data_IF_118299544573
#
_entry.id   IF_118299544573
#
_cell.length_a   1.000
_cell.length_b   1.000
_cell.length_c   1.000
_cell.angle_alpha   90.00
_cell.angle_beta   90.00
_cell.angle_gamma   90.00
#
_symmetry.space_group_name_H-M   'P 1'
#
loop_
_entity.id
_entity.type
_entity.pdbx_description
1 polymer ?
#
# COMPACT_ATOMS: atom_id res chain seq x y z
N UNK A 1 -13.20 -24.73 -4.89
CA UNK A 1 -12.80 -23.53 -4.12
C UNK A 1 -12.30 -23.69 -2.35
N UNK A 2 -11.54 -23.14 -1.55
CA UNK A 2 -11.25 -23.59 -0.59
C UNK A 2 -12.87 -23.46 0.56
N UNK A 3 -13.77 -22.70 0.07
CA UNK A 3 -14.74 -22.21 0.91
C UNK A 3 -15.58 -23.20 0.56
N UNK A 4 -16.02 -23.90 -0.60
CA UNK A 4 -16.55 -25.25 -1.04
C UNK A 4 -16.24 -26.51 -0.18
N UNK A 5 -14.45 -26.66 -0.34
CA UNK A 5 -13.73 -27.72 0.63
C UNK A 5 -14.12 -27.48 2.21
N UNK A 6 -14.06 -26.44 2.89
CA UNK A 6 -14.91 -25.69 4.21
C UNK A 6 -16.65 -26.46 4.28
N UNK A 7 -17.12 -26.07 3.04
CA UNK A 7 -19.18 -26.35 3.14
C UNK A 7 -18.86 -28.26 3.21
N UNK A 8 -18.29 -28.45 2.10
CA UNK A 8 -18.23 -29.92 2.47
C UNK A 8 -18.49 -30.67 3.27
N UNK A 9 -16.83 -30.00 4.28
CA UNK A 9 -16.44 -30.86 5.69
C UNK A 9 -17.81 -30.51 6.57
N UNK A 10 -18.29 -29.52 6.36
CA UNK A 10 -19.69 -29.41 7.57
C UNK A 10 -20.84 -30.68 7.23
N UNK A 11 -21.16 -30.93 6.10
CA UNK A 11 -22.07 -31.96 6.46
C UNK A 11 -21.77 -33.45 6.37
N UNK A 12 -20.28 -33.23 5.98
CA UNK A 12 -20.19 -34.97 6.05
C UNK A 12 -19.60 -35.39 7.63
N UNK A 13 -20.79 -36.14 8.47
CA UNK A 13 -20.80 -36.08 9.72
C UNK A 13 -21.10 -37.51 9.82
N UNK A 14 -20.67 -38.63 9.32
CA UNK A 14 -21.87 -39.56 9.39
C UNK A 14 -20.72 -40.76 10.28
N UNK A 15 -19.37 -40.83 9.93
CA UNK A 15 -18.11 -41.47 10.60
C UNK A 15 -16.71 -41.16 10.59
N UNK A 16 -16.83 -40.07 11.15
CA UNK A 16 -15.46 -39.13 11.50
C UNK A 16 -14.81 -39.55 12.70
N UNK A 17 -13.46 -39.69 12.35
CA UNK A 17 -12.89 -39.94 13.00
C UNK A 17 -11.93 -38.82 14.41
N UNK A 18 -11.59 -39.05 15.69
CA UNK A 18 -11.84 -37.85 16.46
C UNK A 18 -11.30 -36.46 16.20
N UNK A 19 -9.91 -36.60 15.04
CA UNK A 19 -9.17 -35.71 14.35
C UNK A 19 -10.42 -34.73 13.58
N UNK A 20 -11.32 -35.29 12.70
CA UNK A 20 -11.82 -34.83 11.59
C UNK A 20 -13.08 -34.26 11.91
N UNK A 21 -13.61 -34.96 13.37
CA UNK A 21 -14.88 -34.13 13.92
C UNK A 21 -14.49 -33.11 14.68
N UNK A 22 -13.05 -32.45 14.97
CA UNK A 22 -12.43 -31.24 16.08
C UNK A 22 -12.60 -30.69 14.52
N UNK A 23 -11.96 -30.98 13.16
CA UNK A 23 -12.10 -30.22 12.35
C UNK A 23 -13.02 -29.43 11.60
N UNK A 24 -14.49 -30.52 11.69
CA UNK A 24 -15.77 -29.98 11.23
C UNK A 24 -15.87 -29.28 12.14
N UNK A 25 -15.76 -29.21 13.16
CA UNK A 25 -16.34 -27.90 14.44
C UNK A 25 -15.61 -26.88 14.22
N UNK A 26 -14.40 -27.09 13.59
CA UNK A 26 -13.97 -25.41 13.44
C UNK A 26 -14.25 -25.09 12.19
N UNK A 27 -14.85 -26.06 11.10
CA UNK A 27 -15.16 -25.39 10.07
C UNK A 27 -16.80 -24.78 10.46
N UNK A 28 -17.60 -25.58 11.15
CA UNK A 28 -18.96 -25.23 11.61
C UNK A 28 -18.78 -23.33 11.70
N UNK A 29 -17.60 -23.14 12.80
CA UNK A 29 -17.27 -22.45 13.80
C UNK A 29 -17.20 -20.80 12.84
N UNK A 30 -16.06 -21.45 12.15
CA UNK A 30 -15.79 -20.23 10.96
C UNK A 30 -16.83 -20.02 10.11
N UNK A 31 -17.72 -20.62 9.17
CA UNK A 31 -19.02 -20.66 8.61
C UNK A 31 -19.41 -19.43 9.26
N UNK A 32 -20.28 -20.12 10.54
CA UNK A 32 -20.72 -19.14 11.46
C UNK A 32 -20.22 -17.31 11.62
N UNK A 33 -19.29 -17.26 11.86
CA UNK A 33 -18.38 -16.22 11.87
C UNK A 33 -18.64 -15.58 10.69
N UNK A 34 -18.27 -16.30 9.37
CA UNK A 34 -18.04 -15.43 8.00
C UNK A 34 -19.82 -14.98 7.74
N UNK A 35 -20.57 -15.77 7.86
CA UNK A 35 -22.02 -15.28 7.71
C UNK A 35 -22.02 -13.97 8.64
N UNK A 36 -22.21 -13.73 9.81
CA UNK A 36 -22.03 -12.93 10.82
C UNK A 36 -21.66 -11.92 9.87
N UNK A 37 -19.93 -11.51 9.91
CA UNK A 37 -19.32 -11.23 8.94
C UNK A 37 -19.79 -9.89 7.65
N UNK A 38 -20.48 -11.32 7.08
CA UNK A 38 -21.38 -10.92 5.44
C UNK A 38 -22.67 -9.82 6.06
N UNK A 39 -22.95 -10.18 7.00
CA UNK A 39 -23.99 -9.05 7.84
C UNK A 39 -23.46 -8.05 8.14
N UNK A 40 -22.57 -7.99 8.55
CA UNK A 40 -21.79 -6.43 9.06
C UNK A 40 -20.88 -5.56 7.38
N UNK A 41 -21.21 -6.56 6.59
CA UNK A 41 -20.60 -5.73 5.27
C UNK A 41 -21.65 -4.98 4.80
N UNK A 42 -23.30 -5.00 5.25
CA UNK A 42 -24.43 -4.32 5.11
C UNK A 42 -24.92 -3.27 5.88
N UNK A 43 -23.99 -3.37 7.06
CA UNK A 43 -24.38 -2.29 8.12
C UNK A 43 -23.28 -1.40 8.61
N UNK A 44 -22.54 -1.99 8.40
CA UNK A 44 -20.90 -1.17 9.00
C UNK A 44 -20.03 -0.82 7.86
N UNK A 45 -19.09 0.65 7.74
CA UNK A 45 -18.09 1.01 6.98
C UNK A 45 -17.20 -0.45 6.85
N UNK A 46 -16.32 0.41 6.00
CA UNK A 46 -15.39 -0.89 5.10
C UNK A 46 -14.16 -0.75 6.32
N UNK A 47 -13.82 0.29 7.07
CA UNK A 47 -12.73 0.43 7.81
C UNK A 47 -13.54 0.17 8.88
N UNK A 48 -14.76 0.17 9.91
CA UNK A 48 -14.99 -0.71 10.62
C UNK A 48 -15.15 -2.55 10.58
N UNK A 49 -15.54 -2.41 9.58
CA UNK A 49 -15.38 -4.00 9.46
C UNK A 49 -14.07 -4.77 9.39
N UNK A 50 -12.86 -4.37 8.65
CA UNK A 50 -11.82 -4.24 9.01
C UNK A 50 -10.78 -4.21 10.36
N UNK A 51 -11.54 -3.21 11.11
CA UNK A 51 -11.13 -3.24 12.72
C UNK A 51 -11.87 -4.14 13.32
N UNK A 52 -13.22 -4.66 13.08
CA UNK A 52 -14.02 -5.66 13.83
C UNK A 52 -13.55 -7.27 13.74
N UNK A 53 -12.93 -7.30 12.30
CA UNK A 53 -12.17 -8.63 11.82
C UNK A 53 -10.87 -8.44 12.72
N UNK A 54 -9.74 -7.43 13.11
CA UNK A 54 -8.86 -7.45 13.53
C UNK A 54 -9.27 -7.94 14.79
N UNK A 55 -9.83 -7.20 15.90
CA UNK A 55 -10.07 -7.20 17.38
C UNK A 55 -10.83 -9.16 17.48
N UNK A 56 -12.01 -9.76 16.56
CA UNK A 56 -12.62 -10.67 16.72
C UNK A 56 -11.74 -11.57 16.16
N UNK A 57 -10.75 -11.79 15.50
CA UNK A 57 -10.08 -12.82 15.32
C UNK A 57 -8.53 -12.85 16.17
N UNK A 58 -8.39 -11.89 16.96
CA UNK A 58 -7.06 -11.47 17.14
C UNK A 58 -5.77 -11.32 16.33
N UNK A 59 -6.52 -11.26 15.14
CA UNK A 59 -5.32 -11.04 14.16
C UNK A 59 -3.90 -10.12 14.18
N UNK A 60 -4.83 -8.69 14.46
CA UNK A 60 -3.66 -7.66 14.76
C UNK A 60 -2.93 -8.04 15.84
N UNK A 61 -3.18 -8.66 17.31
CA UNK A 61 -2.11 -8.95 18.02
C UNK A 61 -1.17 -10.25 18.19
N UNK A 62 -1.93 -10.74 17.12
CA UNK A 62 -0.98 -12.27 16.81
C UNK A 62 0.52 -11.86 15.53
N UNK A 63 0.07 -10.90 14.65
CA UNK A 63 0.78 -10.08 13.66
C UNK A 63 2.28 -9.99 14.84
N UNK A 64 1.41 -8.62 15.81
CA UNK A 64 2.71 -8.09 16.64
C UNK A 64 3.35 -8.95 17.79
N UNK A 65 2.80 -10.19 17.50
CA UNK A 65 3.75 -11.05 18.72
C UNK A 65 5.01 -11.47 17.66
N UNK A 66 4.38 -11.38 16.14
CA UNK A 66 6.19 -12.15 15.87
C UNK A 66 6.78 -11.32 15.04
N UNK A 67 8.10 -11.99 15.22
CA UNK A 67 9.40 -11.25 14.76
C UNK A 67 9.17 -9.97 13.20
N UNK A 68 9.36 -8.66 13.52
CA UNK A 68 9.17 -7.44 12.78
C UNK A 68 7.34 -7.41 12.80
N UNK A 69 6.81 -7.67 14.12
CA UNK A 69 5.50 -7.39 14.28
C UNK A 69 4.86 -6.13 14.20
N UNK A 70 5.73 -5.03 14.74
CA UNK A 70 5.29 -3.63 14.87
C UNK A 70 5.42 -2.98 13.23
N UNK A 71 5.83 -3.41 12.63
CA UNK A 71 5.97 -3.35 10.97
C UNK A 71 4.92 -3.93 10.37
N UNK A 72 4.45 -5.13 11.05
CA UNK A 72 3.26 -5.75 10.48
C UNK A 72 2.00 -5.04 11.11
N UNK A 73 1.92 -4.48 12.21
CA UNK A 73 1.27 -3.75 13.08
C UNK A 73 0.66 -2.57 12.33
N UNK A 74 1.87 -1.88 11.79
CA UNK A 74 1.54 -1.34 10.94
C UNK A 74 0.76 -0.57 9.50
N UNK A 75 1.70 -1.81 8.97
CA UNK A 75 0.85 -2.32 8.07
C UNK A 75 -0.69 -2.51 7.78
N UNK A 76 -1.17 -3.14 8.96
CA UNK A 76 -2.88 -3.39 9.17
C UNK A 76 -3.29 -2.29 9.53
N UNK A 77 -2.58 -1.34 9.85
CA UNK A 77 -3.11 -0.21 10.58
C UNK A 77 -3.31 0.77 9.05
N UNK A 78 -2.42 0.51 8.14
CA UNK A 78 -2.67 1.84 7.21
C UNK A 78 -3.54 1.04 5.65
N UNK A 79 -3.74 -0.51 6.27
CA UNK A 79 -5.04 -0.63 5.51
C UNK A 79 -6.33 0.14 6.25
N UNK A 80 -6.51 -0.44 6.89
CA UNK A 80 -7.45 0.35 8.02
C UNK A 80 -7.88 2.20 7.37
N UNK A 81 -6.73 2.81 7.77
CA UNK A 81 -6.95 3.89 7.30
C UNK A 81 -6.58 4.16 5.62
N UNK A 82 -6.56 3.30 4.79
CA UNK A 82 -6.47 3.38 3.44
C UNK A 82 -8.41 2.95 2.95
N UNK A 83 -8.51 2.33 3.95
CA UNK A 83 -10.49 1.68 3.83
C UNK A 83 -10.96 3.17 4.17
N UNK A 84 -10.46 3.91 5.36
CA UNK A 84 -11.30 5.27 6.00
C UNK A 84 -11.22 6.34 4.67
N UNK A 85 -10.36 6.59 3.75
CA UNK A 85 -10.10 7.62 2.99
C UNK A 85 -10.64 7.22 1.73
N UNK A 86 -10.74 5.80 1.46
CA UNK A 86 -11.58 5.08 0.30
C UNK A 86 -12.78 5.81 0.14
N UNK A 87 -13.42 5.39 1.67
CA UNK A 87 -14.61 5.61 2.31
C UNK A 87 -15.43 7.39 2.22
N UNK A 88 -14.23 8.14 2.32
CA UNK A 88 -14.09 9.66 3.24
C UNK A 88 -14.72 10.59 1.66
N UNK A 89 -13.89 9.59 0.54
CA UNK A 89 -14.06 9.69 -1.19
C UNK A 89 -15.24 9.71 -1.58
N UNK A 90 -16.18 9.37 -0.77
CA UNK A 90 -17.69 8.99 -1.30
C UNK A 90 -17.76 7.84 -2.11
N UNK A 91 -16.64 7.05 -2.35
CA UNK A 91 -16.86 5.22 -2.67
C UNK A 91 -16.88 4.56 -1.80
N UNK A 92 -17.90 3.71 -1.67
CA UNK A 92 -18.70 2.63 -1.05
C UNK A 92 -18.45 1.04 -1.82
N UNK A 93 -18.81 -0.03 -0.70
CA UNK A 93 -18.83 -1.60 -1.07
C UNK A 93 -17.20 -1.98 -1.25
N UNK A 94 -17.45 -3.08 0.00
CA UNK A 94 -15.89 -3.53 0.01
C UNK A 94 -15.82 -4.51 -1.94
N UNK A 95 -16.85 -4.97 -2.67
CA UNK A 95 -15.91 -5.14 -3.92
C UNK A 95 -14.85 -4.10 -4.47
N UNK A 96 -15.61 -3.21 -4.40
CA UNK A 96 -15.01 -1.83 -4.95
C UNK A 96 -13.63 -1.62 -4.56
N UNK A 97 -13.81 -1.62 -3.49
CA UNK A 97 -12.44 -1.10 -2.48
C UNK A 97 -11.47 -2.37 -2.75
N UNK A 98 -11.24 -3.88 -3.12
CA UNK A 98 -10.49 -4.86 -2.97
C UNK A 98 -10.33 -4.67 -4.42
N UNK A 99 -11.00 -4.02 -5.48
CA UNK A 99 -10.66 -3.93 -6.78
C UNK A 99 -9.57 -2.83 -6.69
N UNK A 100 -9.98 -1.64 -6.04
CA UNK A 100 -8.79 -0.25 -5.85
C UNK A 100 -7.44 -0.64 -5.66
N UNK A 101 -7.32 -1.72 -4.49
CA UNK A 101 -6.91 -2.27 -3.51
C UNK A 101 -5.65 -3.34 -4.60
N UNK A 102 -6.42 -3.55 -5.87
CA UNK A 102 -5.81 -5.05 -6.28
C UNK A 102 -5.00 -3.48 -7.76
N UNK A 103 -5.52 -2.68 -7.98
CA UNK A 103 -5.39 -1.59 -8.91
C UNK A 103 -3.86 -0.98 -8.32
N UNK A 104 -3.68 -1.09 -7.09
CA UNK A 104 -3.00 -0.05 -6.82
C UNK A 104 -1.57 -1.12 -6.76
N UNK A 105 -1.72 -2.35 -6.37
CA UNK A 105 -0.34 -3.52 -6.41
C UNK A 105 -0.32 -3.61 -7.68
N UNK A 106 -1.03 -3.65 -8.76
CA UNK A 106 -0.65 -3.44 -9.94
C UNK A 106 0.15 -2.87 -10.82
N UNK A 107 -0.21 -1.57 -9.87
CA UNK A 107 0.70 -0.57 -10.82
C UNK A 107 1.74 -0.29 -10.29
N UNK A 108 2.43 -1.01 -9.47
CA UNK A 108 3.69 -1.00 -8.63
C UNK A 108 3.86 0.56 -7.73
N UNK A 109 2.61 1.41 -8.07
CA UNK A 109 2.01 2.35 -6.63
C UNK A 109 2.72 1.63 -5.33
N UNK A 110 3.92 1.75 -5.00
CA UNK A 110 4.58 1.23 -3.63
C UNK A 110 3.51 1.92 -3.11
N UNK A 111 2.54 0.64 -2.13
CA UNK A 111 1.84 0.50 -0.47
C UNK A 111 3.18 0.86 -0.19
N UNK A 112 3.70 1.98 0.29
CA UNK A 112 4.57 2.67 0.85
C UNK A 112 4.53 2.20 1.90
N UNK A 113 5.23 0.78 2.92
CA UNK A 113 4.89 -0.12 3.81
C UNK A 113 4.82 1.13 5.21
N UNK A 114 4.07 0.86 5.95
CA UNK A 114 3.73 1.95 7.28
C UNK A 114 5.13 2.41 7.34
N UNK A 115 5.66 3.80 7.41
CA UNK A 115 6.66 4.09 7.66
C UNK A 115 6.49 4.41 9.25
N UNK A 116 7.20 3.42 10.04
CA UNK A 116 7.09 3.82 11.43
C UNK A 116 8.23 4.57 12.16
N UNK A 117 9.19 5.26 11.09
CA UNK A 117 10.55 5.66 11.03
C UNK A 117 9.75 7.01 11.75
N UNK A 118 9.09 7.65 12.70
CA UNK A 118 8.97 8.66 13.30
C UNK A 118 10.41 10.08 13.18
N UNK A 119 10.50 11.22 12.63
CA UNK A 119 11.73 12.36 12.55
C UNK A 119 12.21 11.63 13.96
N UNK A 120 11.85 11.32 14.99
CA UNK A 120 12.66 11.40 16.16
C UNK A 120 13.53 10.02 16.24
N UNK A 121 13.09 9.26 15.55
CA UNK A 121 14.09 7.85 15.45
C UNK A 121 15.68 8.22 15.23
N UNK A 122 16.94 7.69 15.93
CA UNK A 122 18.13 7.81 15.61
C UNK A 122 18.33 6.82 14.64
N UNK A 123 18.04 7.35 13.28
CA UNK A 123 18.19 6.27 12.15
C UNK A 123 19.19 6.62 10.86
N UNK A 124 19.98 6.62 9.78
CA UNK A 124 20.29 6.58 9.08
C UNK A 124 19.07 6.96 7.97
N UNK A 125 18.56 7.68 6.82
CA UNK A 125 17.95 8.03 6.19
C UNK A 125 18.59 8.18 5.09
N UNK A 126 18.30 7.53 3.91
CA UNK A 126 18.67 7.18 3.00
C UNK A 126 17.48 7.99 1.56
N UNK A 127 17.44 8.73 1.16
CA UNK A 127 16.39 9.50 0.42
C UNK A 127 16.75 10.77 -0.69
N UNK A 128 16.04 11.10 -2.03
CA UNK A 128 16.61 12.18 -2.89
C UNK A 128 16.34 13.42 -2.38
N UNK A 129 17.19 14.38 -2.97
CA UNK A 129 17.26 15.54 -2.97
C UNK A 129 15.98 16.10 -2.63
N UNK A 130 14.97 15.84 -3.86
CA UNK A 130 13.75 16.31 -3.94
C UNK A 130 13.01 15.55 -2.71
N UNK A 131 13.16 14.35 -1.91
CA UNK A 131 12.37 14.21 -0.88
C UNK A 131 12.70 15.03 0.14
N UNK A 132 14.16 15.25 0.24
CA UNK A 132 14.36 16.29 1.51
C UNK A 132 13.66 17.31 1.33
N UNK A 133 13.61 18.29 0.64
CA UNK A 133 12.88 19.61 0.68
C UNK A 133 12.50 19.37 1.80
N UNK A 134 12.72 20.79 2.47
CA UNK A 134 12.08 21.19 3.79
C UNK A 134 12.21 20.38 5.41
N UNK A 135 13.05 19.33 4.84
CA UNK A 135 13.79 18.60 5.85
C UNK A 135 14.87 19.45 6.78
N UNK A 136 15.73 19.21 8.18
CA UNK A 136 16.42 19.36 8.60
C UNK A 136 16.93 18.39 9.28
N UNK A 137 18.41 18.02 9.05
CA UNK A 137 19.25 17.28 9.40
C UNK A 137 20.13 17.31 10.14
N UNK A 138 20.93 17.11 10.85
CA UNK A 138 22.11 17.27 11.88
C UNK A 138 23.16 17.13 10.74
N UNK A 139 23.17 16.12 10.02
CA UNK A 139 24.63 15.64 9.36
C UNK A 139 23.98 15.51 7.58
N UNK A 140 24.68 15.64 6.81
CA UNK A 140 23.91 15.27 5.38
C UNK A 140 25.16 14.99 4.77
N UNK A 141 24.94 13.73 3.97
CA UNK A 141 26.62 13.14 3.51
C UNK A 141 25.27 13.29 1.21
N UNK A 142 26.21 13.87 0.84
CA UNK A 142 25.61 14.00 -0.42
C UNK A 142 26.54 13.13 -1.49
N UNK A 143 25.86 11.94 -1.97
CA UNK A 143 26.22 11.07 -2.62
C UNK A 143 26.31 11.48 -4.58
N UNK A 144 27.51 11.13 -4.95
CA UNK A 144 27.34 11.24 -6.83
C UNK A 144 27.28 12.22 -6.73
N UNK A 145 28.01 13.40 -6.46
CA UNK A 145 28.49 14.82 -6.99
C UNK A 145 29.05 15.13 -7.74
N UNK A 146 30.24 13.94 -8.15
CA UNK A 146 30.90 14.06 -9.72
C UNK A 146 29.90 13.36 -10.65
N UNK A 147 28.60 13.47 -10.75
CA UNK A 147 27.60 12.85 -11.86
C UNK A 147 27.65 14.64 -12.24
N UNK A 148 27.98 15.07 -13.42
CA UNK A 148 26.98 16.53 -14.03
C UNK A 148 25.59 16.38 -13.78
N UNK A 149 24.71 16.65 -12.64
CA UNK A 149 23.82 16.60 -12.48
C UNK A 149 22.79 17.30 -13.68
N UNK A 150 23.64 18.66 -13.44
CA UNK A 150 22.97 19.86 -14.55
C UNK A 150 23.72 19.75 -16.04
N UNK A 151 23.92 19.02 -16.82
CA UNK A 151 24.13 18.56 -18.14
C UNK A 151 23.18 17.81 -18.21
N UNK A 152 22.02 18.07 -18.58
CA UNK A 152 21.09 17.23 -19.46
C UNK A 152 21.80 17.76 -20.65
N UNK A 153 22.21 16.84 -21.37
CA UNK A 153 22.75 16.37 -22.59
C UNK A 153 21.53 17.64 -23.74
N UNK A 154 22.11 18.27 -24.47
CA UNK A 154 20.68 19.07 -25.12
C UNK A 154 20.48 17.85 -26.44
N UNK A 155 19.51 17.31 -25.62
CA UNK A 155 18.64 16.41 -26.63
C UNK A 155 18.99 17.13 -27.94
N UNK A 156 19.25 17.00 -29.02
CA UNK A 156 19.00 17.58 -30.40
C UNK A 156 18.12 18.12 -30.99
N UNK A 157 17.15 17.62 -30.05
CA UNK A 157 15.72 18.06 -30.59
C UNK A 157 14.71 18.74 -29.76
N UNK A 158 15.51 19.84 -28.86
CA UNK A 158 14.55 20.76 -28.06
C UNK A 158 14.67 22.02 -28.92
N UNK A 159 14.25 22.41 -30.11
CA UNK A 159 14.10 23.75 -31.09
C UNK A 159 13.33 24.28 -30.52
N UNK A 160 12.48 23.99 -29.53
CA UNK A 160 11.55 25.12 -28.19
C UNK A 160 12.25 25.40 -27.51
N UNK A 161 12.19 26.25 -26.79
CA UNK A 161 12.17 26.59 -25.13
C UNK A 161 11.28 28.00 -24.96
N UNK A 162 11.10 27.85 -24.06
CA UNK A 162 9.81 28.19 -22.82
C UNK A 162 10.50 29.17 -21.72
N UNK A 163 10.27 30.26 -21.96
CA UNK A 163 10.95 31.00 -20.74
C UNK A 163 9.30 32.05 -20.69
N UNK A 164 9.35 31.70 -18.54
CA UNK A 164 8.42 32.62 -17.62
C UNK A 164 7.82 34.07 -18.36
N UNK A 165 9.18 34.86 -18.67
CA UNK A 165 8.70 35.95 -19.18
C UNK A 165 9.13 36.31 -20.78
N UNK A 166 9.72 35.73 -21.15
CA UNK A 166 10.16 36.13 -22.36
C UNK A 166 9.50 35.28 -23.14
N UNK A 167 8.61 34.32 -23.21
CA UNK A 167 7.77 33.53 -24.04
C UNK A 167 8.00 32.19 -24.52
N UNK A 168 7.89 32.11 -25.60
CA UNK A 168 8.78 31.24 -26.55
C UNK A 168 9.66 31.13 -27.45
N UNK A 169 11.16 30.88 -26.80
CA UNK A 169 12.10 30.61 -28.05
C UNK A 169 12.44 29.77 -28.82
N UNK A 170 12.85 29.97 -29.99
CA UNK A 170 13.22 28.70 -30.88
C UNK A 170 14.67 28.94 -31.17
N UNK A 171 15.57 28.10 -30.77
CA UNK A 171 16.73 27.74 -30.97
C UNK A 171 16.96 27.75 -32.61
N UNK A 172 17.70 28.75 -33.29
CA UNK A 172 18.06 29.27 -34.68
C UNK A 172 19.68 28.74 -35.11
N UNK A 173 19.45 27.56 -35.89
CA UNK A 173 21.06 27.02 -35.84
C UNK A 173 21.23 28.33 -37.22
N UNK A 174 22.17 28.92 -37.11
CA UNK A 174 23.32 29.28 -37.90
C UNK A 174 24.18 28.85 -38.36
N UNK A 175 24.06 27.93 -39.64
CA UNK A 175 25.29 27.14 -40.27
C UNK A 175 26.10 28.38 -40.39
N UNK A 176 26.89 28.52 -40.24
CA UNK A 176 28.33 29.10 -40.63
C UNK A 176 28.95 28.28 -41.88
N UNK A 177 28.74 29.14 -42.91
CA UNK A 177 28.98 28.26 -43.79
C UNK A 177 30.74 28.94 -43.51
N UNK A 178 30.92 28.19 -43.45
CA UNK A 178 33.19 28.33 -43.52
C UNK A 178 33.25 28.77 -45.32
N UNK A 179 33.80 29.86 -45.68
CA UNK A 179 34.06 30.66 -46.87
C UNK A 179 35.49 29.97 -46.71
#
# INVERSE_FOLDING_TARGET
SFYNAVKYYKSSCNDLTKEEQKLSKKCKSFLKDLDRWRGYVKMKSIAALIWTLYEETGFYDFMGALEGGDEAQANLKLLYERARKYEESGFKGIFNFIRYIERIEKRNEDLSGAQLINENHNVVRIMTIHKSKGLEFPVVFIMRTTKNMLVAKPTEERRIQLHKDLGIGIDYILSLIHI
#
